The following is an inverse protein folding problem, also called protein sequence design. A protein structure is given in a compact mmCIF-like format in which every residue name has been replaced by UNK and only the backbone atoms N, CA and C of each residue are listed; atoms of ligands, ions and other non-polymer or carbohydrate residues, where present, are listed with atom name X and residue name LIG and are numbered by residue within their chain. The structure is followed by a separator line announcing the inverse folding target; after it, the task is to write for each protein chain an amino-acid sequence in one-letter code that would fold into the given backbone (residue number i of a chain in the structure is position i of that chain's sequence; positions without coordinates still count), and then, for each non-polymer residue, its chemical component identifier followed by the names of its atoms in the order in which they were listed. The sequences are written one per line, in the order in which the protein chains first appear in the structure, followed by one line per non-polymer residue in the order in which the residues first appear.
data_IF_733133453735
#
_entry.id   IF_733133453735
#
_cell.length_a   1.000
_cell.length_b   1.000
_cell.length_c   1.000
_cell.angle_alpha   90.00
_cell.angle_beta   90.00
_cell.angle_gamma   90.00
#
_symmetry.space_group_name_H-M   'P 1'
#
loop_
_entity.id
_entity.type
_entity.pdbx_description
1 polymer ?
#
# COMPACT_ATOMS: atom_id res chain seq x y z
N UNK A 1 7.96 -3.32 -14.78
CA UNK A 1 6.81 -2.10 -13.79
C UNK A 1 7.30 -2.12 -12.79
N UNK A 2 7.88 -0.54 -12.55
CA UNK A 2 8.28 -0.29 -11.27
C UNK A 2 7.55 -0.18 -10.55
N UNK A 3 7.52 0.17 -9.02
CA UNK A 3 6.59 0.48 -7.89
C UNK A 3 7.08 2.23 -8.08
N UNK A 4 6.44 3.18 -7.88
CA UNK A 4 6.10 4.31 -7.80
C UNK A 4 7.39 4.56 -6.81
N UNK A 5 8.70 6.09 -7.47
CA UNK A 5 9.61 6.07 -6.48
C UNK A 5 9.10 6.41 -4.80
N UNK A 6 8.16 7.12 -4.47
CA UNK A 6 7.84 7.42 -3.18
C UNK A 6 7.66 6.36 -2.39
N UNK A 7 7.52 5.11 -3.04
CA UNK A 7 7.47 4.12 -2.58
C UNK A 7 8.74 2.76 -1.75
N UNK A 8 9.93 3.76 -2.81
CA UNK A 8 11.29 2.83 -2.64
C UNK A 8 11.09 2.58 -1.06
N UNK A 9 11.83 1.30 -1.43
CA UNK A 9 12.19 0.11 -0.06
C UNK A 9 11.37 -0.31 0.82
N UNK A 10 9.73 0.00 0.10
CA UNK A 10 8.77 -1.08 0.70
C UNK A 10 8.78 -2.31 -0.35
N UNK A 11 8.26 -3.43 0.71
CA UNK A 11 8.05 -4.70 -0.44
C UNK A 11 6.99 -5.19 -0.12
N UNK A 12 5.97 -4.83 -1.16
CA UNK A 12 4.95 -5.28 -1.16
C UNK A 12 4.10 -6.23 -1.59
N UNK A 13 3.16 -6.38 -1.67
CA UNK A 13 2.37 -8.04 -1.60
C UNK A 13 0.84 -7.68 -1.79
N UNK A 14 0.24 -8.54 -2.76
CA UNK A 14 -1.23 -8.58 -2.60
C UNK A 14 -1.79 -9.18 -0.85
N UNK A 15 -2.48 -8.24 -0.51
CA UNK A 15 -3.21 -8.91 0.83
C UNK A 15 -4.29 -9.67 0.64
N UNK A 16 -4.37 -10.68 1.08
CA UNK A 16 -5.61 -11.79 0.58
C UNK A 16 -6.11 -11.85 1.99
N UNK A 17 -7.54 -11.81 2.53
CA UNK A 17 -8.18 -11.63 3.50
C UNK A 17 -8.52 -13.09 3.36
N UNK A 18 -9.06 -13.80 4.46
CA UNK A 18 -9.30 -15.29 4.57
C UNK A 18 -10.36 -14.99 5.81
N UNK A 19 -11.10 -14.39 5.54
CA UNK A 19 -12.14 -14.37 6.43
C UNK A 19 -13.60 -15.60 6.74
N UNK A 20 -12.83 -16.94 6.54
CA UNK A 20 -14.03 -17.63 5.88
C UNK A 20 -14.82 -18.14 4.90
N UNK A 21 -14.84 -17.11 4.05
CA UNK A 21 -15.38 -17.28 2.78
C UNK A 21 -14.72 -18.45 2.13
N UNK A 22 -15.31 -19.19 0.96
CA UNK A 22 -14.64 -20.00 0.32
C UNK A 22 -14.07 -19.35 -0.97
N UNK A 23 -13.78 -18.22 -0.98
CA UNK A 23 -13.16 -17.61 -1.48
C UNK A 23 -12.18 -16.48 -1.21
N UNK A 24 -11.11 -17.05 -1.08
CA UNK A 24 -9.96 -15.87 -0.80
C UNK A 24 -9.80 -14.90 -1.61
N UNK A 25 -10.39 -13.01 -1.26
CA UNK A 25 -10.26 -12.20 -1.91
C UNK A 25 -9.26 -11.37 -1.31
N UNK A 26 -8.43 -10.90 -2.36
CA UNK A 26 -7.35 -9.73 -2.66
C UNK A 26 -8.38 -8.45 -2.52
N UNK A 27 -7.52 -7.82 -0.83
CA UNK A 27 -8.21 -7.11 0.04
C UNK A 27 -7.75 -5.51 -0.76
N UNK A 28 -6.07 -5.62 -0.84
CA UNK A 28 -5.49 -4.42 -0.83
C UNK A 28 -4.10 -4.66 -0.84
N UNK A 29 -3.08 -4.26 -0.20
CA UNK A 29 -1.70 -4.66 -0.82
C UNK A 29 -0.76 -4.48 1.17
N UNK A 30 -0.15 -5.36 1.00
CA UNK A 30 -0.17 -5.30 2.50
C UNK A 30 1.37 -5.56 2.25
N UNK A 31 2.29 -4.42 2.86
CA UNK A 31 3.49 -4.11 3.65
C UNK A 31 4.37 -5.03 4.20
N UNK A 32 4.94 -5.87 3.45
CA UNK A 32 5.97 -7.20 4.24
C UNK A 32 7.04 -6.41 4.88
N UNK A 33 7.82 -5.35 4.21
CA UNK A 33 8.94 -5.23 4.87
C UNK A 33 9.22 -3.45 4.58
N UNK A 34 9.82 -2.76 5.53
CA UNK A 34 10.54 -1.30 4.89
C UNK A 34 11.73 -1.26 5.37
N UNK A 35 12.50 -0.59 4.43
CA UNK A 35 13.89 -0.84 4.24
C UNK A 35 14.74 0.74 4.99
N UNK A 36 14.89 0.67 5.98
CA UNK A 36 15.60 1.78 6.71
C UNK A 36 16.02 3.05 5.83
N UNK A 37 15.20 3.89 6.34
CA UNK A 37 16.10 5.55 5.45
C UNK A 37 15.70 5.42 4.44
N UNK A 38 14.64 4.93 4.08
CA UNK A 38 14.17 5.00 2.32
C UNK A 38 12.99 5.75 2.52
N UNK A 39 12.54 5.99 1.34
CA UNK A 39 11.21 6.69 0.55
C UNK A 39 10.11 6.19 1.68
N UNK A 40 9.73 5.33 1.34
CA UNK A 40 8.71 4.22 2.44
C UNK A 40 8.92 4.74 3.55
N UNK A 41 9.90 4.55 4.51
CA UNK A 41 10.44 4.43 6.37
C UNK A 41 10.04 5.94 6.35
N UNK A 42 10.69 6.93 5.37
CA UNK A 42 10.43 8.38 6.08
C UNK A 42 9.48 9.15 6.08
N UNK A 43 8.06 8.35 4.71
CA UNK A 43 6.48 8.59 5.16
C UNK A 43 6.17 7.72 6.15
N UNK A 44 6.92 7.03 7.15
CA UNK A 44 6.00 6.61 8.41
C UNK A 44 5.16 5.12 7.81
N UNK A 45 5.52 4.40 6.81
CA UNK A 45 4.82 3.50 6.43
C UNK A 45 5.29 2.02 7.41
N UNK A 46 4.80 1.15 7.68
CA UNK A 46 5.37 0.38 8.72
C UNK A 46 5.08 -1.10 8.22
N UNK A 47 5.89 -1.80 8.21
CA UNK A 47 5.55 -3.74 7.56
C UNK A 47 4.33 -3.77 8.26
N UNK A 48 3.65 -4.66 7.82
CA UNK A 48 2.11 -5.28 8.07
C UNK A 48 0.97 -3.99 7.79
N UNK A 49 1.52 -3.04 7.30
CA UNK A 49 0.06 -1.94 7.29
C UNK A 49 -0.54 -2.29 5.67
N UNK A 50 -1.59 -2.27 5.40
CA UNK A 50 -2.61 -3.06 4.73
C UNK A 50 -3.26 -1.14 4.05
N UNK A 51 -2.67 -1.07 2.38
CA UNK A 51 -3.19 0.18 1.69
C UNK A 51 -4.58 -0.43 1.02
N UNK A 52 -5.37 0.10 0.95
CA UNK A 52 -6.87 -0.60 0.51
C UNK A 52 -7.43 0.32 -0.60
N UNK A 53 -6.67 1.94 -0.51
CA UNK A 53 -7.19 2.88 -1.52
C UNK A 53 -5.96 4.06 -1.73
N UNK A 54 -6.50 4.55 -2.68
CA UNK A 54 -5.10 5.58 -3.00
C UNK A 54 -5.96 6.65 -3.45
N UNK A 55 -6.00 7.54 -2.69
CA UNK A 55 -7.54 9.20 -3.05
C UNK A 55 -8.20 8.31 -2.87
N UNK A 56 -9.09 8.34 -4.11
CA UNK A 56 -10.44 8.16 -3.85
C UNK A 56 -10.88 7.01 -5.01
N UNK A 57 -9.41 5.98 -4.53
CA UNK A 57 -9.44 4.92 -5.81
C UNK A 57 -9.33 3.44 -4.90
N UNK A 58 -10.34 2.91 -4.59
CA UNK A 58 -10.26 1.71 -3.98
C UNK A 58 -9.25 0.62 -4.89
N UNK A 59 -8.00 0.38 -4.00
CA UNK A 59 -7.60 -1.24 -4.62
C UNK A 59 -7.31 -2.38 -4.37
N UNK A 60 -7.62 -2.93 -5.19
CA UNK A 60 -7.62 -4.32 -4.44
C UNK A 60 -6.28 -5.64 -4.36
N UNK A 61 -5.76 -5.39 -5.02
CA UNK A 61 -4.23 -6.13 -5.88
C UNK A 61 -3.66 -5.06 -5.82
N UNK A 62 -1.63 -6.07 -5.95
CA UNK A 62 -1.03 -4.92 -6.17
C UNK A 62 -1.05 -4.44 -7.66
N UNK A 63 -1.51 -5.32 -8.51
CA UNK A 63 -1.35 -4.75 -9.63
C UNK A 63 -2.31 -3.33 -9.52
N UNK A 64 -3.45 -3.47 -9.17
CA UNK A 64 -4.06 -2.19 -9.23
C UNK A 64 -3.53 -0.85 -8.89
N UNK A 65 -2.19 -1.78 -7.50
CA UNK A 65 -2.13 0.15 -6.93
C UNK A 65 -1.20 -0.05 -7.83
N UNK A 66 -0.33 -0.48 -8.59
CA UNK A 66 0.73 0.02 -9.52
C UNK A 66 -0.03 0.70 -10.25
N UNK A 67 -1.04 0.64 -11.20
CA UNK A 67 -1.56 1.44 -12.09
C UNK A 67 -1.83 2.68 -11.51
N UNK A 68 -2.64 2.32 -10.49
CA UNK A 68 -3.26 4.20 -9.74
C UNK A 68 -1.95 4.81 -9.33
N UNK A 69 -0.68 4.41 -8.82
CA UNK A 69 -0.01 5.02 -8.42
C UNK A 69 1.48 5.43 -9.66
N UNK A 70 1.01 5.11 -10.66
CA UNK A 70 1.90 5.56 -11.34
C UNK A 70 2.21 6.69 -12.23
N UNK A 71 3.04 7.44 -12.36
CA UNK A 71 3.59 8.71 -12.78
C UNK A 71 2.64 9.64 -11.90
N UNK A 72 2.42 9.37 -11.01
CA UNK A 72 1.86 10.45 -9.48
C UNK A 72 3.08 10.58 -8.91
N UNK A 73 3.03 12.13 -8.44
CA UNK A 73 3.74 12.50 -7.86
C UNK A 73 3.58 12.83 -6.15
N UNK A 74 2.30 12.90 -6.21
CA UNK A 74 1.45 13.03 -5.01
C UNK A 74 0.75 11.64 -4.50
N UNK A 75 0.82 10.73 -3.55
CA UNK A 75 0.25 9.38 -3.15
C UNK A 75 -0.35 10.04 -1.87
N UNK A 76 -1.66 9.54 -1.75
CA UNK A 76 -2.40 9.81 -0.67
C UNK A 76 -3.38 8.22 -0.38
N UNK A 77 -2.31 7.89 0.64
CA UNK A 77 -2.44 6.12 0.81
C UNK A 77 -3.61 5.95 1.89
N UNK A 78 -4.38 5.40 1.79
CA UNK A 78 -5.44 4.84 2.96
C UNK A 78 -4.82 3.45 3.29
N UNK A 79 -5.01 3.43 4.77
CA UNK A 79 -4.14 2.52 5.16
C UNK A 79 -4.66 2.00 6.19
N UNK A 80 -4.62 0.78 6.96
CA UNK A 80 -5.31 -0.17 7.96
C UNK A 80 -4.04 -0.68 8.60
N UNK A 81 -3.68 -0.14 9.87
CA UNK A 81 -3.13 -0.25 10.59
C UNK A 81 -3.54 -1.32 11.97
N UNK A 82 -3.31 -2.27 12.13
CA UNK A 82 -3.97 -2.69 13.47
C UNK A 82 -5.10 -2.28 13.76
N UNK A 83 -6.18 -2.81 12.60
CA UNK A 83 -7.36 -2.09 12.51
C UNK A 83 -8.02 -0.77 12.67
N UNK A 84 -6.81 0.32 12.80
CA UNK A 84 -7.09 1.76 12.44
C UNK A 84 -6.50 2.31 11.31
N UNK A 85 -7.80 3.03 10.76
CA UNK A 85 -7.50 3.64 9.66
C UNK A 85 -6.58 4.87 9.42
N UNK A 86 -5.43 4.58 8.53
CA UNK A 86 -4.67 5.66 8.81
C UNK A 86 -4.94 6.27 7.47
N UNK A 87 -4.07 7.95 6.98
CA UNK A 87 -3.93 8.27 5.72
C UNK A 87 -2.80 8.82 5.41
N UNK A 88 -2.02 8.31 4.76
CA UNK A 88 -0.54 8.57 4.79
C UNK A 88 -0.25 9.43 3.09
N UNK A 89 0.42 10.86 3.20
CA UNK A 89 0.58 11.33 1.83
C UNK A 89 1.76 11.69 2.22
N UNK A 90 2.38 11.10 0.56
CA UNK A 90 3.41 11.59 -0.27
C UNK A 90 3.94 12.05 -1.17
N UNK A 91 4.86 13.02 -0.73
CA UNK A 91 4.75 13.61 -2.31
C UNK A 91 6.65 13.24 -2.82
N UNK A 92 6.76 13.86 -3.82
CA UNK A 92 8.48 14.02 -4.31
C UNK A 92 8.63 15.63 -4.12
#
# INVERSE_FOLDING_TARGET
DEINSLLAGAELSDYIEDSGSMFGKSMGVIILSIEPNSNADRARLKAGDIIWAVGNMEVGNLEEFKSVTQDKDILILRVKRNGRQLIIQMRK
#
